data_IF_861286923568
#
_entry.id   IF_861286923568
#
_cell.length_a   1.000
_cell.length_b   1.000
_cell.length_c   1.000
_cell.angle_alpha   90.00
_cell.angle_beta   90.00
_cell.angle_gamma   90.00
#
_symmetry.space_group_name_H-M   'P 1'
#
loop_
_entity.id
_entity.type
_entity.pdbx_description
1 polymer ?
#
# COMPACT_ATOMS: atom_id res chain seq x y z
N UNK A 1 -5.60 12.30 0.03
CA UNK A 1 -6.38 11.74 0.41
C UNK A 1 -6.71 12.76 1.68
N UNK A 2 -7.65 12.83 2.42
CA UNK A 2 -8.48 13.15 3.07
C UNK A 2 -8.36 12.09 4.78
N UNK A 3 -7.43 12.71 6.02
CA UNK A 3 -7.38 11.62 7.06
C UNK A 3 -8.37 11.17 7.42
N UNK A 4 -9.09 11.68 8.03
CA UNK A 4 -10.57 11.53 8.40
C UNK A 4 -11.57 10.44 7.38
N UNK A 5 -11.64 10.67 6.07
CA UNK A 5 -12.21 9.72 5.00
C UNK A 5 -11.61 8.23 5.19
N UNK A 6 -10.08 8.19 5.51
CA UNK A 6 -9.23 7.11 5.91
C UNK A 6 -9.69 6.32 7.00
N UNK A 7 -9.53 7.33 8.21
CA UNK A 7 -10.13 6.71 9.44
C UNK A 7 -11.64 5.87 8.98
N UNK A 8 -12.52 6.38 8.42
CA UNK A 8 -13.73 6.43 8.57
C UNK A 8 -13.93 5.08 7.53
N UNK A 9 -13.04 4.57 6.86
CA UNK A 9 -13.05 3.60 5.68
C UNK A 9 -12.52 2.70 6.70
N UNK A 10 -11.40 2.74 7.33
CA UNK A 10 -10.52 1.71 8.22
C UNK A 10 -11.48 1.02 9.33
N UNK A 11 -12.48 2.01 10.24
CA UNK A 11 -13.31 1.77 11.03
C UNK A 11 -14.30 1.24 10.84
N UNK A 12 -15.33 1.40 9.54
CA UNK A 12 -16.02 0.76 9.22
C UNK A 12 -15.61 -0.48 8.26
N UNK A 13 -14.71 -1.02 8.03
CA UNK A 13 -14.07 -2.10 7.57
C UNK A 13 -13.39 -2.89 8.66
N UNK A 14 -13.08 -2.18 9.82
CA UNK A 14 -12.91 -3.03 11.12
C UNK A 14 -14.35 -4.04 11.63
N UNK A 15 -15.46 -2.89 12.11
CA UNK A 15 -16.83 -3.37 12.40
C UNK A 15 -17.26 -4.34 11.32
N UNK A 16 -17.15 -4.29 9.91
CA UNK A 16 -17.84 -5.66 9.06
C UNK A 16 -16.99 -6.65 9.54
N UNK A 17 -15.29 -6.64 9.39
CA UNK A 17 -14.63 -8.10 9.97
C UNK A 17 -15.29 -8.08 11.40
N UNK A 18 -15.26 -7.41 11.99
CA UNK A 18 -15.43 -7.97 13.68
C UNK A 18 -16.83 -8.84 13.55
N UNK A 19 -18.29 -8.20 13.24
CA UNK A 19 -19.08 -9.00 12.69
C UNK A 19 -19.60 -10.07 12.17
N UNK A 20 -18.62 -10.07 11.57
CA UNK A 20 -18.56 -11.35 10.27
C UNK A 20 -17.30 -12.44 11.12
N UNK A 21 -16.43 -12.28 11.46
CA UNK A 21 -15.60 -13.14 12.58
C UNK A 21 -15.20 -13.23 13.97
N UNK A 22 -16.44 -12.66 14.56
CA UNK A 22 -16.76 -12.78 16.19
C UNK A 22 -15.61 -12.06 17.08
N UNK A 23 -14.32 -11.57 16.18
CA UNK A 23 -13.69 -10.77 16.99
C UNK A 23 -12.75 -9.77 16.32
N UNK A 24 -12.23 -8.66 17.08
CA UNK A 24 -11.45 -7.15 15.97
C UNK A 24 -10.83 -8.04 15.46
N UNK A 25 -9.97 -6.99 14.28
CA UNK A 25 -9.26 -7.31 13.50
C UNK A 25 -8.09 -7.40 14.01
N UNK A 26 -6.92 -8.09 14.02
CA UNK A 26 -5.33 -7.58 14.39
C UNK A 26 -4.77 -6.81 13.03
N UNK A 27 -4.71 -5.56 13.42
CA UNK A 27 -3.44 -4.93 12.28
C UNK A 27 -2.30 -4.78 12.38
N UNK A 28 -1.16 -4.81 11.63
CA UNK A 28 0.56 -3.62 11.86
C UNK A 28 -0.38 -2.79 10.54
N UNK A 29 0.30 -1.65 11.30
CA UNK A 29 0.24 -0.28 10.56
C UNK A 29 1.13 0.32 11.23
N UNK A 30 2.19 0.58 9.73
CA UNK A 30 3.90 1.26 9.51
C UNK A 30 3.83 2.37 10.28
N UNK A 31 2.88 3.61 10.80
CA UNK A 31 3.21 4.33 11.39
C UNK A 31 3.14 3.91 13.08
N UNK A 32 2.60 3.88 13.35
CA UNK A 32 1.89 2.93 14.63
C UNK A 32 2.75 1.75 15.26
N UNK A 33 3.41 0.67 14.45
CA UNK A 33 3.98 -0.47 14.86
C UNK A 33 5.31 -0.67 14.36
N UNK A 34 5.91 0.17 13.61
CA UNK A 34 7.17 0.60 13.30
C UNK A 34 8.10 1.07 14.94
N UNK A 35 9.53 0.57 14.77
CA UNK A 35 10.21 1.40 16.04
C UNK A 35 10.08 2.58 15.50
N UNK A 36 9.86 3.57 16.45
CA UNK A 36 10.38 5.21 16.28
C UNK A 36 11.73 5.63 16.36
N UNK A 37 12.85 4.66 16.47
CA UNK A 37 13.74 5.02 17.12
C UNK A 37 14.20 4.87 15.31
N UNK A 38 14.07 4.12 14.23
CA UNK A 38 14.23 3.72 12.94
C UNK A 38 14.47 4.88 12.14
N UNK A 39 14.98 5.09 11.41
CA UNK A 39 15.37 5.69 10.20
C UNK A 39 14.24 5.52 9.18
N UNK A 40 13.73 5.73 7.99
CA UNK A 40 13.06 5.53 7.34
C UNK A 40 13.50 4.47 6.15
N UNK A 41 14.57 4.66 5.81
CA UNK A 41 15.58 3.53 5.16
C UNK A 41 15.47 2.31 6.04
N UNK A 42 15.98 2.33 7.08
CA UNK A 42 15.78 0.93 7.98
C UNK A 42 14.34 0.50 7.98
N UNK A 43 13.58 1.27 8.52
CA UNK A 43 11.90 0.87 8.44
C UNK A 43 11.38 0.25 6.81
N UNK A 44 12.20 1.00 5.74
CA UNK A 44 11.57 0.31 4.61
C UNK A 44 12.69 -1.30 4.19
N UNK A 45 13.30 -1.62 4.70
CA UNK A 45 14.60 -2.16 4.88
C UNK A 45 13.92 -3.37 5.71
N UNK A 46 12.70 -3.38 6.56
CA UNK A 46 12.28 -3.96 7.66
C UNK A 46 10.26 -4.59 6.94
N UNK A 47 9.72 -3.74 5.63
CA UNK A 47 8.99 -3.87 5.86
C UNK A 47 9.10 -5.45 5.00
N UNK A 48 9.66 -6.15 4.51
CA UNK A 48 9.91 -7.90 3.36
C UNK A 48 9.14 -8.67 4.45
N UNK A 49 9.87 -8.60 6.26
CA UNK A 49 9.91 -8.96 7.45
C UNK A 49 8.56 -8.44 8.12
N UNK A 50 8.29 -7.73 7.99
CA UNK A 50 6.81 -7.20 8.64
C UNK A 50 5.67 -8.00 7.47
N UNK A 51 5.54 -7.29 6.24
CA UNK A 51 4.80 -8.61 6.03
C UNK A 51 5.00 -9.93 5.69
N UNK A 52 6.27 -10.49 5.62
CA UNK A 52 5.70 -11.87 6.04
C UNK A 52 5.26 -12.81 6.80
N UNK A 53 5.12 -11.85 7.70
CA UNK A 53 4.17 -12.33 8.93
C UNK A 53 2.88 -11.58 9.37
N UNK A 54 2.20 -10.98 8.30
CA UNK A 54 0.72 -10.83 7.81
C UNK A 54 0.23 -12.19 7.09
N UNK A 55 -1.06 -12.35 6.83
CA UNK A 55 -1.66 -13.53 6.58
C UNK A 55 -2.06 -12.67 5.52
N UNK A 56 -2.42 -10.94 5.00
CA UNK A 56 -3.39 -10.35 4.48
C UNK A 56 -2.97 -8.96 4.61
N UNK A 57 -3.02 -8.33 3.12
CA UNK A 57 -2.96 -7.00 2.98
C UNK A 57 -4.30 -6.28 2.69
N UNK A 58 -4.11 -5.64 3.72
CA UNK A 58 -5.58 -4.31 3.90
C UNK A 58 -4.83 -3.39 3.36
N UNK A 59 -5.12 -2.81 1.87
CA UNK A 59 -4.96 -1.83 0.74
C UNK A 59 -6.22 -0.74 1.49
N UNK A 60 -5.72 0.12 1.93
CA UNK A 60 -6.58 1.45 1.89
C UNK A 60 -6.17 2.65 0.88
N UNK A 61 -7.28 2.12 -0.09
CA UNK A 61 -6.73 3.09 -1.34
C UNK A 61 -7.27 4.07 -1.07
N UNK A 62 -6.77 5.37 -1.47
CA UNK A 62 -6.78 6.88 -2.22
C UNK A 62 -6.67 7.23 -3.32
N UNK A 63 -7.00 8.50 -3.89
CA UNK A 63 -6.23 9.09 -5.60
C UNK A 63 -4.87 9.11 -5.28
N UNK A 64 -4.82 9.59 -4.01
CA UNK A 64 -2.86 9.91 -3.62
C UNK A 64 -1.94 8.31 -3.54
N UNK A 65 -2.88 7.32 -3.45
CA UNK A 65 -2.03 6.28 -3.09
C UNK A 65 -1.04 5.61 -4.41
N UNK A 66 -0.61 6.33 -5.52
CA UNK A 66 0.32 5.91 -6.38
C UNK A 66 1.17 7.37 -6.43
N UNK A 67 0.94 8.32 -6.14
CA UNK A 67 1.98 9.25 -5.92
C UNK A 67 2.95 9.06 -4.85
N UNK A 68 2.70 7.82 -3.88
CA UNK A 68 3.90 8.45 -2.55
C UNK A 68 4.72 6.87 -3.40
N UNK A 69 6.21 6.96 -3.42
CA UNK A 69 7.23 5.93 -3.89
C UNK A 69 6.72 4.71 -2.55
N UNK A 70 6.64 5.30 -1.15
CA UNK A 70 6.60 4.25 0.07
C UNK A 70 5.08 3.25 0.04
N UNK A 71 3.92 3.62 -0.25
CA UNK A 71 3.09 3.16 -0.86
C UNK A 71 2.94 2.53 -1.81
N UNK A 72 3.57 2.29 -2.91
CA UNK A 72 3.96 1.83 -4.04
C UNK A 72 5.14 0.70 -3.86
N UNK A 73 6.17 1.25 -3.41
CA UNK A 73 7.09 -0.11 -2.93
C UNK A 73 6.75 -0.98 -2.12
N UNK A 74 5.56 -0.58 -0.92
CA UNK A 74 5.12 -1.97 -0.10
C UNK A 74 4.04 -2.48 -1.30
N UNK A 75 3.34 -2.22 -2.14
CA UNK A 75 2.48 -3.04 -2.95
C UNK A 75 3.70 -4.04 -4.09
N UNK A 76 4.67 -3.35 -4.60
CA UNK A 76 5.54 -4.41 -5.24
C UNK A 76 6.47 -5.19 -4.09
N UNK A 77 7.09 -4.98 -2.92
CA UNK A 77 7.10 -5.94 -1.89
C UNK A 77 6.16 -6.82 -1.89
N UNK A 78 5.10 -6.75 -1.30
CA UNK A 78 3.80 -7.31 -0.90
C UNK A 78 3.70 -8.84 -2.19
N UNK A 79 3.92 -8.27 -3.55
CA UNK A 79 3.55 -8.83 -4.27
C UNK A 79 4.96 -9.84 -5.01
N UNK A 80 6.05 -9.55 -4.67
CA UNK A 80 6.94 -9.90 -5.03
C UNK A 80 7.58 -11.46 -3.99
N UNK A 81 7.07 -10.88 -2.64
CA UNK A 81 7.82 -11.67 -1.27
C UNK A 81 6.48 -12.42 -0.73
N UNK A 82 5.36 -12.10 -0.52
CA UNK A 82 4.14 -12.50 0.12
C UNK A 82 3.10 -13.29 -0.38
N UNK A 83 3.27 -12.50 -2.45
CA UNK A 83 2.40 -13.85 -2.79
C UNK A 83 1.07 -13.22 -3.31
N UNK A 84 0.19 -13.89 -3.36
CA UNK A 84 -1.16 -13.71 -4.36
C UNK A 84 -2.00 -12.66 -4.10
N UNK A 85 -2.39 -12.06 -5.10
CA UNK A 85 -3.49 -11.00 -5.30
C UNK A 85 -4.67 -11.14 -3.80
N UNK A 86 -5.04 -12.52 -3.99
CA UNK A 86 -6.53 -13.10 -3.67
C UNK A 86 -6.62 -12.87 -1.50
N UNK A 87 -5.39 -12.18 -1.67
CA UNK A 87 -5.02 -12.25 0.25
C UNK A 87 -5.01 -10.92 0.12
N UNK A 88 -5.05 -9.89 -1.02
CA UNK A 88 -5.33 -8.42 -0.58
C UNK A 88 -6.56 -7.86 -0.77
N UNK A 89 -7.09 -7.22 0.55
CA UNK A 89 -8.67 -6.46 0.84
C UNK A 89 -8.38 -5.55 0.88
N UNK A 90 -9.02 -5.04 -0.42
CA UNK A 90 -9.12 -3.44 -0.77
C UNK A 90 -10.32 -2.75 -0.13
N UNK A 91 -10.11 -1.75 0.72
CA UNK A 91 -11.01 -0.58 1.35
C UNK A 91 -10.93 1.14 0.59
N UNK A 92 -11.87 1.07 -0.06
CA UNK A 92 -11.40 2.42 -0.58
C UNK A 92 -11.96 4.07 0.60
N UNK A 93 -11.31 4.80 0.47
CA UNK A 93 -11.10 6.17 1.82
C UNK A 93 -12.33 6.81 1.20
N UNK A 94 -12.45 7.00 -0.25
CA UNK A 94 -13.45 7.41 -0.95
C UNK A 94 -14.79 6.72 -1.54
N UNK A 95 -15.82 5.99 -0.64
CA UNK A 95 -16.42 4.82 -1.42
C UNK A 95 -17.13 5.22 -2.83
N UNK A 96 -17.67 6.30 -2.68
CA UNK A 96 -18.12 7.06 -4.02
C UNK A 96 -18.07 6.60 -5.40
N UNK A 97 -18.62 7.08 -6.36
CA UNK A 97 -18.19 6.32 -7.58
C UNK A 97 -17.33 6.95 -8.67
N UNK A 98 -17.54 8.57 -8.08
CA UNK A 98 -16.21 9.26 -8.43
C UNK A 98 -14.70 9.11 -7.64
N UNK A 99 -14.41 8.89 -6.36
CA UNK A 99 -13.51 8.55 -5.72
C UNK A 99 -12.90 7.17 -6.11
N UNK A 100 -14.08 6.32 -6.57
CA UNK A 100 -13.18 4.92 -7.39
C UNK A 100 -12.88 5.47 -8.54
N UNK A 101 -13.24 6.11 -9.38
CA UNK A 101 -13.01 5.81 -10.82
C UNK A 101 -11.43 7.36 -10.93
N UNK A 102 -10.98 7.45 -9.94
CA UNK A 102 -10.13 8.96 -9.68
C UNK A 102 -8.64 7.68 -8.84
N UNK A 103 -9.26 6.44 -8.28
CA UNK A 103 -8.53 5.68 -7.70
C UNK A 103 -7.95 4.81 -8.79
N UNK A 104 -9.27 4.45 -9.86
CA UNK A 104 -9.11 3.47 -11.06
C UNK A 104 -7.93 4.31 -11.94
N UNK A 105 -8.02 5.51 -12.29
CA UNK A 105 -7.66 6.05 -13.27
C UNK A 105 -6.00 6.45 -12.58
N UNK A 106 -6.00 6.38 -11.64
CA UNK A 106 -4.40 6.98 -10.67
C UNK A 106 -3.62 5.41 -10.66
N UNK A 107 -3.95 4.37 -10.58
CA UNK A 107 -3.55 3.04 -10.72
C UNK A 107 -3.26 2.77 -11.98
N UNK A 108 -4.24 2.70 -12.82
CA UNK A 108 -4.33 3.21 -14.98
C UNK A 108 -3.12 3.78 -15.08
N UNK A 109 -2.91 5.00 -15.27
CA UNK A 109 -1.97 5.89 -15.09
C UNK A 109 -0.65 5.93 -14.56
N UNK A 110 -0.29 5.14 -13.29
CA UNK A 110 0.48 4.69 -12.78
C UNK A 110 2.01 4.33 -13.26
N UNK A 111 3.22 5.25 -13.18
CA UNK A 111 4.41 5.36 -13.24
C UNK A 111 5.58 5.27 -12.15
N UNK A 112 6.05 4.13 -11.97
CA UNK A 112 6.88 4.31 -10.68
C UNK A 112 8.44 6.01 -11.04
N UNK A 113 8.18 6.46 -11.37
CA UNK A 113 9.54 7.75 -11.74
C UNK A 113 8.80 8.76 -11.36
N UNK A 114 7.63 8.59 -11.57
CA UNK A 114 6.94 9.78 -10.93
C UNK A 114 6.12 9.95 -9.67
N UNK A 115 6.44 8.58 -8.92
CA UNK A 115 6.03 8.35 -7.60
C UNK A 115 7.24 9.21 -7.08
N UNK A 116 6.65 9.88 -5.42
CA UNK A 116 7.46 11.12 -4.89
C UNK A 116 8.09 10.70 -3.82
N UNK A 117 8.92 10.36 -3.38
CA UNK A 117 10.02 9.94 -1.89
C UNK A 117 9.01 10.55 -0.89
N UNK A 118 9.58 9.99 0.17
CA UNK A 118 8.96 10.30 1.23
C UNK A 118 9.99 11.28 1.81
N UNK A 119 9.49 12.84 2.39
CA UNK A 119 10.53 13.88 2.78
C UNK A 119 11.64 13.36 3.46
N UNK A 120 12.42 14.23 3.18
CA UNK A 120 13.88 13.93 3.77
C UNK A 120 14.64 13.26 3.24
N UNK A 121 14.16 12.05 2.15
CA UNK A 121 15.42 11.19 1.65
C UNK A 121 14.61 11.51 0.21
N UNK A 122 16.63 11.76 -0.38
CA UNK A 122 16.83 11.85 -1.66
C UNK A 122 16.52 10.54 -2.22
N UNK A 123 15.68 10.74 -3.41
CA UNK A 123 15.41 9.15 -4.40
C UNK A 123 16.30 8.15 -3.92
N UNK A 124 15.28 6.92 -3.09
CA UNK A 124 15.79 6.16 -1.89
C UNK A 124 17.04 5.17 -2.97
N UNK A 125 18.00 5.14 -1.81
CA UNK A 125 19.01 3.85 -2.49
C UNK A 125 18.29 2.48 -2.34
N UNK A 126 17.38 2.13 -1.70
CA UNK A 126 16.33 1.18 -1.10
C UNK A 126 15.60 1.54 -2.35
N UNK A 127 14.81 2.93 -3.42
CA UNK A 127 14.03 2.24 -4.33
C UNK A 127 15.26 2.19 -5.48
N UNK A 128 16.38 2.65 -5.79
CA UNK A 128 17.28 2.33 -6.70
C UNK A 128 17.65 0.72 -6.55
N UNK A 129 17.25 0.31 -5.30
CA UNK A 129 17.87 -1.65 -5.09
C UNK A 129 16.60 -2.04 -5.80
N UNK A 130 15.77 -1.62 -4.73
CA UNK A 130 13.81 -2.31 -5.56
C UNK A 130 13.79 -1.96 -7.20
N UNK A 131 14.55 -1.12 -7.82
CA UNK A 131 14.73 -0.90 -9.33
C UNK A 131 15.34 -1.35 -10.05
N UNK A 132 16.84 -1.66 -9.23
CA UNK A 132 17.65 -2.22 -9.81
C UNK A 132 17.25 -3.97 -9.36
N UNK A 133 16.67 -4.43 -8.93
CA UNK A 133 15.94 -5.92 -8.63
C UNK A 133 15.09 -5.91 -9.83
N UNK A 134 14.42 -4.94 -10.27
CA UNK A 134 12.91 -5.58 -11.21
C UNK A 134 13.03 -4.60 -12.52
N UNK A 135 13.93 -3.52 -12.30
CA UNK A 135 13.48 -2.35 -13.57
C UNK A 135 12.14 -1.75 -13.55
N UNK A 136 12.03 -0.74 -13.86
CA UNK A 136 10.70 0.27 -14.11
C UNK A 136 9.85 -0.20 -14.89
N UNK A 137 10.16 -1.45 -15.84
CA UNK A 137 8.73 -1.79 -16.40
C UNK A 137 7.80 -3.25 -15.45
N UNK A 138 9.03 -3.79 -14.89
CA UNK A 138 8.46 -4.91 -13.86
C UNK A 138 7.52 -4.27 -12.97
N UNK A 139 8.25 -3.22 -11.66
CA UNK A 139 7.65 -2.33 -10.99
C UNK A 139 6.20 -2.02 -11.10
N UNK A 140 6.21 -1.29 -12.70
CA UNK A 140 4.81 -1.04 -13.30
C UNK A 140 3.75 -1.69 -13.44
N UNK A 141 4.12 -2.86 -14.03
CA UNK A 141 3.32 -3.98 -14.28
C UNK A 141 2.92 -4.76 -12.59
N UNK A 142 3.78 -4.95 -11.71
CA UNK A 142 3.73 -5.24 -10.31
C UNK A 142 2.31 -4.36 -10.15
N UNK A 143 2.20 -3.46 -9.95
CA UNK A 143 1.69 -2.22 -9.35
C UNK A 143 -0.11 -1.91 -10.39
N UNK A 144 0.29 -1.97 -11.18
CA UNK A 144 -0.99 -2.16 -12.20
C UNK A 144 -2.04 -3.17 -11.64
N UNK A 145 -1.14 -4.60 -11.88
CA UNK A 145 -1.64 -5.60 -11.25
C UNK A 145 -2.82 -5.77 -10.03
N UNK A 146 -2.33 -4.67 -9.17
CA UNK A 146 -4.02 -4.37 -8.33
C UNK A 146 -5.17 -3.62 -9.14
N UNK A 147 -5.28 -3.48 -10.36
CA UNK A 147 -6.50 -2.78 -10.62
C UNK A 147 -7.67 -3.72 -11.23
N UNK A 148 -7.69 -4.44 -11.00
CA UNK A 148 -8.80 -5.66 -10.95
C UNK A 148 -9.57 -5.83 -9.69
N UNK A 149 -8.01 -5.67 -8.42
CA UNK A 149 -9.08 -5.41 -7.29
C UNK A 149 -9.32 -3.82 -6.79
N UNK A 150 -9.41 -3.08 -7.37
CA UNK A 150 -10.16 -2.08 -6.90
C UNK A 150 -11.52 -0.91 -8.22
N UNK A 151 -11.50 -2.39 -9.37
CA UNK A 151 -12.47 -1.72 -10.24
C UNK A 151 -13.78 -2.62 -9.36
#
# INVERSE_FOLDING_TARGET
DEPLAKVAALSAWAERYTATRGRPPVVWIDAACSDPSLKSFERLACVPAYMARCNRLLLLVGPTLTDQLWCVAELFTWRVMCGRLRNVEVVLAAPDARGRAEVVASLDAFHVIWARPPPGIEATRALKQLLELAGVPKFNEVVRAYLPAVR
#
